data_IF_777836845407
#
_entry.id   IF_777836845407
#
_cell.length_a   1.000
_cell.length_b   1.000
_cell.length_c   1.000
_cell.angle_alpha   90.00
_cell.angle_beta   90.00
_cell.angle_gamma   90.00
#
_symmetry.space_group_name_H-M   'P 1'
#
loop_
_entity.id
_entity.type
_entity.pdbx_description
1 polymer ?
#
# COMPACT_ATOMS: atom_id res chain seq x y z
N UNK A 1 13.16 4.57 24.47
CA UNK A 1 12.55 5.52 23.60
C UNK A 1 12.12 4.44 22.01
N UNK A 2 10.63 4.57 21.59
CA UNK A 2 10.26 4.08 20.80
C UNK A 2 10.99 3.63 19.58
N UNK A 3 11.61 2.95 19.37
CA UNK A 3 12.34 2.93 17.73
C UNK A 3 11.25 2.10 16.84
N UNK A 4 11.17 2.57 15.26
CA UNK A 4 10.08 1.64 14.83
C UNK A 4 10.81 1.13 13.56
N UNK A 5 11.00 0.18 13.23
CA UNK A 5 11.08 -0.53 11.94
C UNK A 5 10.38 -0.88 10.92
N UNK A 6 9.98 0.11 10.60
CA UNK A 6 9.12 0.51 8.72
C UNK A 6 9.33 -0.64 7.57
N UNK A 7 8.94 -1.01 7.25
CA UNK A 7 8.78 -1.80 5.50
C UNK A 7 7.66 -1.87 4.71
N UNK A 8 7.89 -1.54 3.34
CA UNK A 8 7.22 -1.51 2.33
C UNK A 8 7.23 -2.41 1.82
N UNK A 9 6.41 -3.15 1.13
CA UNK A 9 6.66 -4.08 0.22
C UNK A 9 5.44 -4.38 0.02
N UNK A 10 5.62 -5.22 -1.55
CA UNK A 10 4.36 -5.68 -2.16
C UNK A 10 4.17 -7.30 -1.82
N UNK A 11 5.52 -7.97 -0.95
CA UNK A 11 5.63 -9.26 -0.59
C UNK A 11 4.47 -9.29 0.61
N UNK A 12 4.10 -8.27 1.61
CA UNK A 12 3.49 -8.05 2.55
C UNK A 12 2.08 -7.88 2.60
N UNK A 13 0.87 -8.18 2.78
CA UNK A 13 -0.32 -7.88 3.02
C UNK A 13 -0.78 -6.30 3.99
N UNK A 14 -1.33 -5.69 2.74
CA UNK A 14 -1.06 -4.13 3.10
C UNK A 14 -0.41 -3.09 2.55
N UNK A 15 0.98 -3.75 2.30
CA UNK A 15 1.78 -2.96 1.48
C UNK A 15 2.69 -2.33 2.66
N UNK A 16 2.64 -2.77 3.93
CA UNK A 16 3.18 -3.00 5.30
C UNK A 16 3.50 -3.14 6.22
N UNK A 17 4.83 -3.12 7.04
CA UNK A 17 5.23 -3.91 7.93
C UNK A 17 5.74 -2.94 9.11
N UNK A 18 5.08 -3.02 10.54
CA UNK A 18 5.86 -2.11 11.24
C UNK A 18 6.21 -3.08 12.37
N UNK A 19 7.78 -3.07 13.23
CA UNK A 19 7.70 -3.68 14.46
C UNK A 19 8.28 -2.13 15.51
N UNK A 20 7.94 -2.05 16.58
CA UNK A 20 8.46 -1.61 17.54
C UNK A 20 9.70 -2.26 18.74
N UNK A 21 10.84 -1.44 18.56
CA UNK A 21 11.69 -1.51 19.69
C UNK A 21 12.25 -0.39 20.52
N UNK A 22 12.99 -0.97 21.68
CA UNK A 22 13.35 0.39 22.96
C UNK A 22 15.11 0.75 22.13
N UNK A 23 15.08 1.61 22.12
CA UNK A 23 16.97 1.94 22.28
C UNK A 23 17.16 4.26 22.63
N UNK A 24 18.01 3.63 22.77
CA UNK A 24 18.32 4.97 23.05
C UNK A 24 18.03 6.54 22.22
N UNK A 25 18.41 5.71 20.78
CA UNK A 25 18.39 6.78 19.61
C UNK A 25 18.36 5.53 18.08
N UNK A 26 18.20 6.19 17.33
CA UNK A 26 18.35 5.20 16.01
C UNK A 26 19.47 5.00 15.66
N UNK A 27 20.76 5.87 16.46
CA UNK A 27 21.78 5.11 16.07
C UNK A 27 22.21 3.97 16.84
N UNK A 28 21.93 3.97 17.91
CA UNK A 28 22.02 3.05 19.19
C UNK A 28 20.96 1.95 18.99
N UNK A 29 20.43 2.10 18.40
CA UNK A 29 19.41 0.74 18.00
C UNK A 29 20.15 -0.06 16.85
N UNK A 30 20.45 0.73 15.80
CA UNK A 30 21.66 -0.14 14.80
C UNK A 30 23.02 -1.16 15.72
N UNK A 31 23.35 -0.05 16.34
CA UNK A 31 24.62 -0.76 17.23
C UNK A 31 24.01 -1.84 18.17
N UNK A 32 23.32 -1.80 18.68
CA UNK A 32 22.87 -2.68 19.63
C UNK A 32 22.04 -4.16 18.80
N UNK A 33 21.52 -3.94 17.93
CA UNK A 33 20.63 -4.75 16.96
C UNK A 33 21.94 -5.54 15.95
N UNK A 34 23.32 -5.10 15.99
CA UNK A 34 23.79 -4.99 14.58
C UNK A 34 24.44 -6.69 14.45
N UNK A 35 24.36 -7.26 15.57
CA UNK A 35 24.87 -8.63 15.23
C UNK A 35 23.52 -9.44 14.33
N UNK A 36 22.10 -9.12 14.84
CA UNK A 36 20.73 -9.38 13.75
C UNK A 36 20.56 -9.01 12.60
N UNK A 37 21.16 -8.05 12.34
CA UNK A 37 21.24 -7.25 11.00
C UNK A 37 22.19 -7.61 10.01
N UNK A 38 23.32 -7.88 10.76
CA UNK A 38 24.51 -8.28 9.79
C UNK A 38 25.08 -9.27 10.16
N UNK A 39 25.54 -10.18 8.64
CA UNK A 39 25.86 -11.72 9.32
C UNK A 39 25.45 -12.38 7.83
N UNK A 40 25.68 -13.61 7.40
CA UNK A 40 25.32 -14.72 6.26
C UNK A 40 23.82 -15.25 6.38
N UNK A 41 23.48 -15.33 7.55
CA UNK A 41 22.07 -15.96 7.79
C UNK A 41 21.00 -14.86 7.65
N UNK A 42 20.13 -15.05 6.83
CA UNK A 42 19.01 -14.18 6.25
C UNK A 42 17.89 -14.55 6.98
N UNK A 43 18.07 -15.68 8.06
CA UNK A 43 16.48 -15.88 8.48
C UNK A 43 16.80 -15.18 9.61
N UNK A 44 18.01 -15.02 9.88
CA UNK A 44 18.34 -13.92 11.43
C UNK A 44 17.49 -12.52 11.44
N UNK A 45 17.55 -12.18 10.04
CA UNK A 45 16.64 -10.87 9.78
C UNK A 45 15.67 -11.04 9.87
N UNK A 46 15.18 -12.13 9.47
CA UNK A 46 13.51 -12.27 9.21
C UNK A 46 13.25 -12.52 10.54
N UNK A 47 13.63 -13.45 11.80
CA UNK A 47 12.87 -13.93 12.59
C UNK A 47 13.34 -12.70 13.86
N UNK A 48 14.15 -11.40 13.10
CA UNK A 48 14.45 -10.43 14.32
C UNK A 48 13.79 -9.47 13.63
N UNK A 49 13.27 -9.27 12.76
CA UNK A 49 12.44 -8.07 12.17
C UNK A 49 11.25 -8.15 11.99
N UNK A 50 11.03 -9.96 12.11
CA UNK A 50 9.56 -9.92 11.61
C UNK A 50 9.46 -10.28 10.11
N UNK A 51 10.66 -10.27 9.23
CA UNK A 51 9.85 -9.60 7.70
C UNK A 51 11.86 -10.04 7.33
N UNK A 52 11.38 -10.29 6.00
CA UNK A 52 13.08 -10.21 5.64
C UNK A 52 13.15 -8.82 4.36
N UNK A 53 13.52 -7.57 5.11
CA UNK A 53 13.88 -6.44 4.11
C UNK A 53 15.04 -6.82 3.23
N UNK A 54 15.05 -6.15 1.90
CA UNK A 54 16.22 -6.64 0.39
C UNK A 54 17.25 -5.39 1.36
N UNK A 55 18.05 -5.91 0.95
CA UNK A 55 19.58 -5.22 1.21
C UNK A 55 19.83 -5.68 2.69
N UNK A 56 19.21 -6.14 3.34
CA UNK A 56 19.56 -7.08 4.82
C UNK A 56 19.83 -8.59 4.63
N UNK A 57 20.87 -9.42 5.23
CA UNK A 57 21.67 -8.31 5.98
C UNK A 57 22.80 -7.75 5.48
N UNK A 58 23.28 -6.42 6.21
CA UNK A 58 25.02 -6.14 6.13
C UNK A 58 25.61 -7.42 5.88
N UNK A 59 26.52 -7.72 4.97
CA UNK A 59 27.15 -8.59 4.84
C UNK A 59 28.74 -8.54 3.60
N UNK A 60 29.74 -8.38 3.87
CA UNK A 60 30.81 -8.30 3.30
C UNK A 60 31.00 -9.68 2.24
N UNK A 61 30.63 -9.73 1.04
CA UNK A 61 30.67 -10.74 0.18
C UNK A 61 32.01 -10.65 -0.55
N UNK A 62 32.60 -9.34 -0.08
CA UNK A 62 33.95 -9.52 -1.08
C UNK A 62 35.12 -10.45 0.39
N UNK A 63 34.82 -9.94 1.55
CA UNK A 63 35.98 -10.28 1.96
C UNK A 63 35.18 -11.46 3.01
N UNK A 64 34.27 -12.22 2.42
CA UNK A 64 33.46 -13.24 3.65
C UNK A 64 33.66 -13.16 5.07
N UNK A 65 33.29 -11.74 5.48
CA UNK A 65 33.49 -11.20 7.09
C UNK A 65 32.03 -10.51 7.48
N UNK A 66 31.53 -10.52 8.66
CA UNK A 66 30.51 -9.32 9.47
C UNK A 66 31.34 -8.58 9.21
N UNK A 67 30.44 -7.05 8.75
CA UNK A 67 31.09 -5.84 8.84
C UNK A 67 30.65 -5.29 10.28
N UNK A 68 31.44 -4.50 10.92
CA UNK A 68 31.60 -3.82 12.35
C UNK A 68 30.78 -3.05 12.25
N UNK A 69 30.11 -2.80 13.61
CA UNK A 69 29.12 -2.05 13.87
C UNK A 69 29.49 -0.33 13.65
N UNK A 70 28.29 0.39 13.14
CA UNK A 70 28.22 1.68 12.65
C UNK A 70 29.01 2.90 14.11
N UNK A 71 29.88 4.07 14.12
CA UNK A 71 30.27 4.55 15.11
C UNK A 71 29.71 6.04 14.94
N UNK A 72 28.82 5.71 13.92
CA UNK A 72 28.63 7.51 14.02
C UNK A 72 27.26 7.47 12.60
N UNK A 73 26.44 8.16 12.67
CA UNK A 73 25.52 8.10 11.30
C UNK A 73 25.63 8.08 10.17
N UNK A 74 27.16 9.23 9.98
CA UNK A 74 27.90 8.93 8.85
C UNK A 74 28.19 7.69 8.57
N UNK A 75 28.75 7.10 9.35
CA UNK A 75 29.50 5.14 9.42
C UNK A 75 28.38 4.35 9.09
N UNK A 76 27.24 4.43 9.48
CA UNK A 76 26.08 3.98 9.29
C UNK A 76 25.45 4.50 7.73
N UNK A 77 25.36 5.42 7.08
CA UNK A 77 25.36 5.52 6.12
C UNK A 77 26.57 4.65 5.14
N UNK A 78 27.27 5.27 5.39
CA UNK A 78 28.86 4.51 4.43
C UNK A 78 27.97 3.26 4.72
N UNK A 79 28.25 1.86 5.79
CA UNK A 79 27.84 1.02 5.73
C UNK A 79 26.30 0.56 4.96
N UNK A 80 25.73 1.19 5.14
CA UNK A 80 24.09 0.52 4.09
C UNK A 80 24.60 0.90 2.61
N UNK A 81 25.06 1.68 2.43
CA UNK A 81 25.28 2.64 0.80
C UNK A 81 26.54 1.09 0.13
N UNK A 82 27.34 0.60 1.20
CA UNK A 82 28.44 -0.56 0.72
C UNK A 82 28.09 -1.34 0.58
N UNK A 83 27.50 -2.20 1.27
CA UNK A 83 26.80 -3.60 1.98
C UNK A 83 25.12 -3.88 1.79
N UNK A 84 24.63 -3.13 1.61
CA UNK A 84 23.05 -3.65 1.30
C UNK A 84 23.05 -2.92 -0.43
N UNK A 85 22.57 -3.33 -1.43
CA UNK A 85 21.73 -3.20 -2.44
C UNK A 85 20.55 -1.62 -1.75
N UNK A 86 20.94 -0.81 -2.60
CA UNK A 86 20.32 0.79 -2.26
C UNK A 86 20.09 1.61 -3.53
N UNK A 87 18.94 2.33 -3.98
CA UNK A 87 18.89 3.13 -4.69
C UNK A 87 18.86 4.46 -4.15
N UNK A 88 17.95 4.76 -2.96
CA UNK A 88 18.67 5.91 -1.89
C UNK A 88 18.77 5.45 -1.10
N UNK A 89 19.38 6.33 -0.03
CA UNK A 89 19.76 6.56 1.73
C UNK A 89 19.87 7.73 1.70
N UNK A 90 18.58 7.72 2.86
CA UNK A 90 18.70 9.29 3.96
C UNK A 90 19.07 8.72 5.14
N UNK A 91 20.08 9.64 5.72
CA UNK A 91 20.43 8.95 7.12
C UNK A 91 20.28 10.63 8.04
N UNK A 92 19.59 10.13 8.80
CA UNK A 92 19.21 11.44 9.84
C UNK A 92 19.76 10.85 11.50
N UNK A 93 19.20 11.93 12.43
CA UNK A 93 19.21 11.61 13.67
C UNK A 93 18.30 10.99 14.09
N UNK A 94 16.81 10.66 13.66
CA UNK A 94 15.88 10.60 14.16
C UNK A 94 14.87 9.66 13.37
N UNK A 95 15.36 9.68 11.71
CA UNK A 95 15.05 8.49 10.98
C UNK A 95 16.32 8.04 9.72
N UNK A 96 16.14 7.03 9.44
CA UNK A 96 16.81 6.35 8.50
C UNK A 96 15.52 6.14 7.44
N UNK A 97 15.79 6.03 6.45
CA UNK A 97 14.80 5.91 4.63
C UNK A 97 16.09 5.29 4.50
N UNK A 98 15.93 4.38 3.73
CA UNK A 98 16.01 3.50 2.19
C UNK A 98 15.09 2.80 1.61
N UNK A 99 15.34 3.27 0.12
CA UNK A 99 14.71 2.74 -0.94
C UNK A 99 15.74 1.71 -1.77
N UNK A 100 14.72 1.21 -2.79
CA UNK A 100 15.89 0.00 -2.73
C UNK A 100 14.57 -0.66 -3.89
N UNK A 101 15.40 -2.12 -4.74
CA UNK A 101 14.74 -2.86 -5.70
C UNK A 101 15.12 -3.86 -5.14
N UNK A 102 14.14 -5.62 -5.64
CA UNK A 102 14.95 -6.47 -5.67
C UNK A 102 14.98 -7.55 -7.09
N UNK A 103 14.85 -6.24 -8.49
CA UNK A 103 15.13 -6.45 -9.95
C UNK A 103 13.23 -7.19 -10.37
N UNK A 104 12.78 -7.19 -9.29
CA UNK A 104 10.72 -7.55 -9.67
C UNK A 104 10.47 -6.08 -9.12
N UNK A 105 10.35 -5.78 -8.32
CA UNK A 105 9.34 -4.72 -7.32
C UNK A 105 10.65 -3.77 -6.41
N UNK A 106 9.68 -2.49 -6.44
CA UNK A 106 10.63 -1.49 -5.59
C UNK A 106 10.01 -1.53 -4.29
N UNK A 107 10.84 -0.98 -2.97
CA UNK A 107 10.97 -1.25 -1.73
C UNK A 107 11.43 -0.40 -0.94
N UNK A 108 11.14 -0.55 -0.08
CA UNK A 108 11.42 1.14 0.99
C UNK A 108 11.52 0.34 2.77
N UNK A 109 12.84 0.76 3.11
CA UNK A 109 12.46 0.33 5.19
C UNK A 109 12.82 1.69 5.40
N UNK A 110 12.84 1.89 6.77
CA UNK A 110 12.63 2.88 7.70
C UNK A 110 13.36 2.44 9.43
N UNK A 111 13.89 2.99 9.68
CA UNK A 111 13.59 3.07 10.80
C UNK A 111 14.16 5.14 11.74
N UNK A 112 13.25 4.94 12.24
CA UNK A 112 12.58 6.14 12.66
C UNK A 112 12.58 5.87 14.98
N UNK A 113 12.73 6.87 15.15
CA UNK A 113 12.40 7.64 16.60
C UNK A 113 10.25 7.49 16.90
N UNK A 114 10.40 7.74 18.30
CA UNK A 114 9.23 8.34 18.37
C UNK A 114 8.63 9.90 18.32
N UNK A 115 9.79 10.56 18.34
CA UNK A 115 9.62 12.24 17.86
C UNK A 115 9.85 12.01 16.67
N UNK A 116 10.75 11.50 15.41
CA UNK A 116 10.00 11.56 14.23
C UNK A 116 8.55 10.92 13.52
N UNK A 117 7.96 10.17 14.45
CA UNK A 117 6.74 9.85 14.56
C UNK A 117 5.30 10.85 15.05
N UNK A 118 5.55 11.55 16.27
CA UNK A 118 4.66 12.25 16.51
C UNK A 118 4.64 13.70 15.62
N UNK A 119 5.99 14.26 15.29
CA UNK A 119 5.72 14.93 14.25
C UNK A 119 5.40 14.99 12.85
N UNK A 120 5.08 13.38 12.12
CA UNK A 120 4.90 13.11 10.84
C UNK A 120 3.87 12.30 10.60
N UNK A 121 2.84 11.94 11.56
CA UNK A 121 2.04 11.76 11.51
C UNK A 121 0.46 12.03 10.44
N UNK A 122 0.84 12.97 9.78
CA UNK A 122 0.23 12.91 8.11
C UNK A 122 0.90 11.93 7.08
N UNK A 123 1.78 10.80 7.55
CA UNK A 123 2.62 9.79 7.00
C UNK A 123 2.54 8.68 7.97
N UNK A 124 2.25 8.91 8.73
CA UNK A 124 3.09 7.50 9.78
C UNK A 124 1.24 7.03 10.52
N UNK A 125 0.68 7.68 10.66
CA UNK A 125 -0.66 7.00 11.24
C UNK A 125 -1.27 6.23 10.96
N UNK A 126 -1.29 5.88 9.57
CA UNK A 126 -1.57 4.23 8.60
C UNK A 126 -0.69 3.29 9.24
N UNK A 127 0.72 3.59 9.68
CA UNK A 127 1.74 2.52 9.88
C UNK A 127 1.64 1.90 11.28
N UNK A 128 0.76 2.74 12.08
CA UNK A 128 0.57 2.20 13.20
C UNK A 128 -0.74 1.71 13.52
N UNK A 129 -1.11 0.90 12.59
CA UNK A 129 -2.66 0.30 12.62
C UNK A 129 -2.55 -1.05 11.84
N UNK A 130 -2.50 -2.04 12.76
CA UNK A 130 -2.77 -3.23 11.96
C UNK A 130 -4.58 -3.23 10.73
N UNK A 131 -5.06 -2.25 10.88
CA UNK A 131 -6.26 -2.21 10.14
C UNK A 131 -7.00 -0.60 10.41
N UNK A 132 -7.31 -0.50 9.47
CA UNK A 132 -8.17 0.99 9.75
C UNK A 132 -9.62 0.87 10.25
N UNK A 133 -9.65 1.94 10.81
CA UNK A 133 -10.80 2.02 11.82
C UNK A 133 -11.73 2.23 10.91
N UNK A 134 -13.10 1.83 11.76
CA UNK A 134 -14.33 1.61 11.12
C UNK A 134 -15.56 2.52 11.43
N UNK A 135 -15.23 3.28 12.34
CA UNK A 135 -15.48 4.78 12.58
C UNK A 135 -15.99 5.48 11.28
N UNK A 136 -17.03 6.39 11.67
CA UNK A 136 -17.57 7.48 10.72
C UNK A 136 -17.79 8.69 10.98
N UNK A 137 -18.04 10.02 11.07
CA UNK A 137 -18.72 10.82 11.16
C UNK A 137 -20.36 11.14 10.55
N UNK A 138 -21.03 11.86 11.26
CA UNK A 138 -22.41 12.21 10.58
C UNK A 138 -22.51 13.48 9.54
N UNK A 139 -21.58 14.04 9.37
CA UNK A 139 -21.32 14.76 8.35
C UNK A 139 -19.61 14.92 7.82
N UNK A 140 -19.38 15.43 6.07
CA UNK A 140 -18.83 14.97 5.40
C UNK A 140 -17.64 15.78 5.90
N UNK A 141 -16.06 15.43 5.89
CA UNK A 141 -15.29 16.25 6.30
C UNK A 141 -14.54 17.51 5.25
N UNK A 142 -14.95 18.58 5.64
CA UNK A 142 -14.45 19.76 5.65
C UNK A 142 -13.41 20.35 4.43
N UNK A 143 -12.01 19.57 4.69
CA UNK A 143 -11.10 19.67 4.06
C UNK A 143 -10.86 18.31 3.12
N UNK A 144 -10.75 18.24 1.94
CA UNK A 144 -10.51 17.46 0.89
C UNK A 144 -8.89 17.04 0.57
N UNK A 145 -8.93 15.72 0.33
CA UNK A 145 -7.46 15.41 0.56
C UNK A 145 -7.02 15.72 -1.12
N UNK A 146 -5.61 16.01 -1.30
CA UNK A 146 -5.39 15.65 -2.62
C UNK A 146 -5.12 15.08 -3.45
N UNK A 147 -6.12 14.48 -4.07
CA UNK A 147 -6.41 13.82 -4.94
C UNK A 147 -6.66 14.22 -6.68
N UNK A 148 -6.73 13.39 -7.84
CA UNK A 148 -7.36 12.90 -8.99
C UNK A 148 -8.68 12.91 -9.16
N UNK A 149 -8.99 14.00 -10.20
CA UNK A 149 -10.88 13.80 -10.51
C UNK A 149 -10.96 12.57 -11.51
N UNK A 150 -11.99 11.87 -10.72
CA UNK A 150 -12.76 10.83 -11.79
C UNK A 150 -13.89 11.82 -12.42
N UNK A 151 -14.09 10.89 -13.78
CA UNK A 151 -15.22 11.68 -13.93
C UNK A 151 -15.93 10.36 -14.75
N UNK A 152 -17.82 10.70 -14.74
CA UNK A 152 -18.35 11.70 -14.97
C UNK A 152 -18.58 11.84 -13.41
N UNK A 153 -18.91 13.05 -12.60
CA UNK A 153 -19.28 13.74 -11.43
C UNK A 153 -20.48 13.03 -10.88
N UNK A 154 -21.01 12.65 -9.59
CA UNK A 154 -22.35 12.19 -9.09
C UNK A 154 -23.07 13.36 -9.26
N UNK A 155 -24.67 13.39 -8.93
CA UNK A 155 -25.62 14.10 -8.78
C UNK A 155 -25.75 14.19 -6.73
N UNK A 156 -24.91 13.58 -6.55
CA UNK A 156 -25.39 13.55 -4.40
C UNK A 156 -24.58 14.18 -3.78
N UNK A 157 -24.56 14.03 -2.49
CA UNK A 157 -23.48 14.51 -1.19
C UNK A 157 -22.43 13.49 -1.50
N UNK A 158 -21.29 13.93 -0.87
CA UNK A 158 -20.40 13.59 -0.22
C UNK A 158 -19.28 13.13 -1.54
N UNK A 159 -17.89 12.96 -1.24
CA UNK A 159 -16.50 12.51 -1.99
C UNK A 159 -15.84 11.10 -1.44
N UNK A 160 -16.42 10.11 -2.37
CA UNK A 160 -15.32 8.82 -2.52
C UNK A 160 -13.93 9.03 -2.69
N UNK A 161 -13.21 8.66 -2.08
CA UNK A 161 -11.51 8.62 -2.75
C UNK A 161 -10.85 6.86 -2.52
N UNK A 162 -10.39 6.67 -3.91
CA UNK A 162 -9.80 5.22 -4.09
C UNK A 162 -8.11 5.69 -4.40
N UNK A 163 -7.89 4.49 -3.64
CA UNK A 163 -6.41 4.37 -3.80
C UNK A 163 -6.37 2.78 -3.92
N UNK A 164 -5.37 2.70 -4.64
CA UNK A 164 -4.66 1.30 -5.44
C UNK A 164 -3.28 1.54 -5.22
N UNK A 165 -2.64 0.04 -5.11
CA UNK A 165 -1.23 0.40 -5.20
C UNK A 165 -1.43 -0.99 -6.22
N UNK A 166 -1.68 -1.44 -6.80
CA UNK A 166 -1.71 -2.19 -8.14
C UNK A 166 0.17 -2.54 -8.22
N UNK A 167 0.39 -3.86 -8.03
CA UNK A 167 1.73 -4.01 -8.86
C UNK A 167 2.22 -5.05 -9.80
N UNK A 168 2.75 -4.28 -9.96
CA UNK A 168 3.20 -4.70 -11.71
C UNK A 168 4.88 -5.35 -12.24
N UNK A 169 4.86 -6.29 -13.25
CA UNK A 169 6.37 -6.42 -12.78
C UNK A 169 7.11 -5.04 -13.05
N UNK A 170 8.49 -4.69 -12.87
CA UNK A 170 8.98 -3.37 -13.50
C UNK A 170 8.63 -2.06 -12.86
N UNK A 171 7.84 -1.80 -12.12
CA UNK A 171 7.32 -0.54 -11.12
C UNK A 171 6.25 -0.61 -10.10
N UNK A 172 7.00 0.27 -9.09
CA UNK A 172 5.59 0.74 -8.06
C UNK A 172 5.35 1.71 -7.72
N UNK A 173 6.86 1.82 -6.60
CA UNK A 173 6.88 3.00 -5.58
C UNK A 173 7.11 4.31 -6.14
N UNK A 174 7.77 4.12 -7.12
CA UNK A 174 7.79 5.62 -8.08
C UNK A 174 6.88 6.32 -8.66
N UNK A 175 5.85 4.66 -8.92
CA UNK A 175 4.41 5.67 -9.80
C UNK A 175 3.02 5.85 -9.06
N UNK A 176 3.42 6.28 -7.98
CA UNK A 176 2.68 6.01 -6.68
C UNK A 176 1.90 7.96 -6.92
N UNK A 177 1.03 7.85 -7.85
CA UNK A 177 0.23 9.27 -7.88
C UNK A 177 -0.55 9.82 -6.71
N UNK A 178 -1.08 8.57 -6.17
CA UNK A 178 -2.02 9.23 -4.98
C UNK A 178 -3.47 8.59 -5.29
N UNK A 179 -4.17 9.62 -4.13
CA UNK A 179 -5.80 8.92 -4.15
C UNK A 179 -6.65 9.56 -5.59
N UNK A 180 -7.47 8.86 -6.29
CA UNK A 180 -7.89 9.84 -7.01
C UNK A 180 -10.07 9.54 -6.20
N UNK A 181 -10.22 10.55 -7.05
CA UNK A 181 -11.86 10.85 -6.49
C UNK A 181 -13.09 10.86 -6.89
N UNK A 182 -14.13 10.55 -6.84
CA UNK A 182 -15.65 10.88 -7.32
C UNK A 182 -16.09 11.77 -6.75
N UNK A 183 -16.58 12.86 -7.20
CA UNK A 183 -17.13 14.06 -5.83
C UNK A 183 -18.49 13.85 -6.52
N UNK A 184 -19.51 14.20 -5.79
CA UNK A 184 -20.96 13.97 -5.33
C UNK A 184 -21.53 12.45 -5.43
N UNK A 185 -20.92 11.49 -4.55
CA UNK A 185 -20.97 10.15 -4.40
C UNK A 185 -20.25 10.01 -3.28
N UNK A 186 -20.80 9.53 -2.01
CA UNK A 186 -20.16 9.11 -1.10
C UNK A 186 -20.22 7.01 -1.19
N UNK A 187 -19.39 6.82 -0.52
CA UNK A 187 -19.45 5.28 -0.61
C UNK A 187 -20.73 4.24 -0.55
N UNK A 188 -21.96 4.69 0.61
CA UNK A 188 -23.10 4.10 0.58
C UNK A 188 -23.76 4.31 -1.25
N UNK A 189 -23.59 5.03 -1.50
CA UNK A 189 -23.84 5.71 -3.41
C UNK A 189 -23.20 5.06 -4.50
N UNK A 190 -21.87 3.96 -4.35
CA UNK A 190 -20.65 4.12 -5.08
C UNK A 190 -21.56 3.27 -5.88
N UNK A 191 -21.82 2.00 -5.67
CA UNK A 191 -22.32 1.13 -6.51
C UNK A 191 -23.43 1.29 -7.47
N UNK A 192 -24.02 2.39 -7.37
CA UNK A 192 -25.65 2.43 -7.90
C UNK A 192 -25.12 3.56 -9.21
N UNK A 193 -23.85 4.12 -8.28
CA UNK A 193 -23.37 5.56 -9.41
C UNK A 193 -22.64 4.53 -10.30
N UNK A 194 -21.93 3.28 -10.36
CA UNK A 194 -21.24 2.57 -11.13
C UNK A 194 -21.68 2.05 -11.87
N UNK A 195 -23.29 1.46 -11.42
CA UNK A 195 -24.04 0.78 -12.53
C UNK A 195 -24.88 1.70 -13.43
N UNK A 196 -25.13 3.15 -13.19
CA UNK A 196 -26.00 3.66 -13.89
C UNK A 196 -25.14 4.74 -14.46
N UNK A 197 -24.04 5.07 -14.67
CA UNK A 197 -23.20 6.23 -15.73
C UNK A 197 -22.22 5.49 -16.72
N UNK A 198 -21.81 6.38 -17.29
CA UNK A 198 -20.75 5.99 -18.23
C UNK A 198 -19.74 5.41 -17.92
N UNK A 199 -18.59 4.68 -18.64
CA UNK A 199 -17.61 4.18 -18.00
C UNK A 199 -16.61 5.52 -17.66
N UNK A 200 -15.89 5.48 -16.30
CA UNK A 200 -15.31 6.19 -15.44
C UNK A 200 -13.80 7.24 -16.67
N UNK A 201 -13.46 8.12 -16.46
CA UNK A 201 -12.51 8.54 -16.60
C UNK A 201 -11.90 9.42 -16.42
N UNK A 202 -10.49 9.96 -16.36
CA UNK A 202 -9.74 10.49 -15.67
C UNK A 202 -8.60 11.16 -15.92
N UNK A 203 -7.50 11.82 -15.49
CA UNK A 203 -6.44 12.26 -15.79
C UNK A 203 -5.48 10.96 -16.41
N UNK A 204 -4.35 10.96 -16.78
CA UNK A 204 -3.52 9.71 -16.99
C UNK A 204 -3.31 9.44 -15.55
N UNK A 205 -3.57 8.41 -15.22
CA UNK A 205 -3.84 7.25 -13.72
C UNK A 205 -2.74 6.64 -13.88
N UNK A 206 -1.45 6.47 -12.80
CA UNK A 206 -0.47 5.83 -12.85
C UNK A 206 -1.08 4.11 -13.25
N UNK A 207 -0.57 3.29 -13.71
CA UNK A 207 -0.60 2.38 -14.64
C UNK A 207 -1.68 1.36 -13.97
N UNK A 208 -3.24 0.93 -14.71
CA UNK A 208 -3.92 0.29 -14.25
C UNK A 208 -4.95 0.93 -12.74
N UNK A 209 -4.60 2.27 -12.30
CA UNK A 209 -5.40 2.56 -11.23
C UNK A 209 -6.91 2.68 -12.19
N UNK A 210 -6.92 3.14 -12.69
CA UNK A 210 -8.18 4.05 -13.86
C UNK A 210 -8.74 2.40 -14.25
N UNK A 211 -8.15 1.69 -14.25
CA UNK A 211 -8.85 0.30 -15.38
C UNK A 211 -9.02 -0.56 -13.86
N UNK A 212 -8.41 -0.58 -12.88
CA UNK A 212 -9.01 -1.23 -11.23
C UNK A 212 -10.04 -0.51 -11.37
N UNK A 213 -10.60 0.26 -11.13
CA UNK A 213 -11.78 1.28 -10.91
C UNK A 213 -12.78 1.17 -12.26
N UNK A 214 -12.66 1.10 -13.26
CA UNK A 214 -13.47 0.64 -14.81
C UNK A 214 -13.71 -0.97 -14.25
N UNK A 215 -12.85 -1.67 -13.82
CA UNK A 215 -12.76 -2.97 -13.97
C UNK A 215 -14.11 -3.20 -12.32
N UNK A 216 -13.92 -2.21 -11.09
CA UNK A 216 -14.89 -2.44 -10.49
C UNK A 216 -16.13 -1.88 -10.89
N UNK A 217 -16.13 -0.70 -11.77
CA UNK A 217 -17.10 -0.41 -12.03
C UNK A 217 -18.20 -1.75 -13.29
N UNK A 218 -17.33 -2.16 -13.91
CA UNK A 218 -18.22 -3.19 -14.59
C UNK A 218 -18.34 -4.43 -13.78
N UNK A 219 -18.44 -4.81 -12.91
CA UNK A 219 -18.41 -5.92 -11.98
C UNK A 219 -19.86 -4.92 -10.87
N UNK A 220 -19.88 -4.28 -10.99
CA UNK A 220 -21.23 -3.87 -10.51
C UNK A 220 -22.31 -4.04 -11.49
N UNK A 221 -21.86 -3.99 -12.80
CA UNK A 221 -23.27 -3.97 -13.96
C UNK A 221 -23.42 -5.43 -14.07
N UNK A 222 -22.16 -6.39 -14.08
CA UNK A 222 -22.36 -7.52 -14.35
C UNK A 222 -23.18 -8.19 -13.18
N UNK A 223 -23.13 -8.00 -11.83
CA UNK A 223 -23.76 -8.35 -10.92
C UNK A 223 -24.90 -7.39 -9.88
N UNK A 224 -25.53 -6.62 -10.55
CA UNK A 224 -26.33 -5.65 -10.35
C UNK A 224 -27.17 -5.90 -8.87
N UNK A 225 -27.38 -7.14 -8.64
CA UNK A 225 -27.99 -7.97 -7.27
C UNK A 225 -27.20 -7.96 -5.81
N UNK A 226 -25.97 -7.46 -6.41
CA UNK A 226 -24.67 -7.67 -5.41
C UNK A 226 -24.56 -6.51 -4.45
N UNK A 227 -24.66 -6.71 -3.00
CA UNK A 227 -24.36 -5.76 -2.06
C UNK A 227 -22.61 -5.31 -2.10
N UNK A 228 -22.43 -4.38 -1.46
CA UNK A 228 -21.05 -3.45 -1.64
C UNK A 228 -20.47 -4.95 -0.85
N UNK A 229 -20.21 -5.66 0.26
CA UNK A 229 -19.63 -6.78 0.30
C UNK A 229 -19.53 -7.47 -0.74
N UNK A 230 -20.50 -8.25 -1.43
CA UNK A 230 -19.95 -9.15 -2.46
C UNK A 230 -19.68 -8.59 -3.45
N UNK A 231 -19.80 -7.47 -4.07
CA UNK A 231 -18.81 -6.81 -5.09
C UNK A 231 -17.35 -7.13 -4.88
N UNK A 232 -16.94 -6.73 -3.59
CA UNK A 232 -15.50 -6.14 -3.39
C UNK A 232 -14.97 -8.16 -2.99
N UNK A 233 -15.73 -8.62 -2.37
CA UNK A 233 -15.26 -10.22 -2.43
C UNK A 233 -14.97 -10.71 -3.79
N UNK A 234 -15.50 -10.33 -4.66
CA UNK A 234 -15.54 -10.63 -6.36
C UNK A 234 -14.50 -10.05 -6.77
N UNK A 235 -14.13 -8.74 -6.65
CA UNK A 235 -12.81 -8.14 -6.90
C UNK A 235 -11.80 -9.12 -6.09
N UNK A 236 -11.84 -9.36 -4.69
CA UNK A 236 -10.93 -9.74 -4.56
C UNK A 236 -10.68 -11.48 -4.66
N UNK A 237 -11.19 -12.00 -5.45
CA UNK A 237 -11.55 -13.31 -6.14
C UNK A 237 -11.24 -13.04 -7.34
N UNK A 238 -11.42 -12.19 -8.37
CA UNK A 238 -10.56 -11.58 -9.66
C UNK A 238 -9.79 -10.78 -9.32
N UNK A 239 -8.32 -10.19 -8.65
CA UNK A 239 -7.65 -9.02 -8.67
C UNK A 239 -7.51 -9.43 -10.37
N UNK A 240 -7.67 -7.47 -10.39
CA UNK A 240 -7.54 -7.11 -11.64
C UNK A 240 -6.09 -7.11 -12.39
N UNK A 241 -5.15 -7.23 -11.44
CA UNK A 241 -3.49 -7.69 -12.24
C UNK A 241 -3.82 -8.60 -12.67
N UNK A 242 -4.33 -9.92 -12.20
CA UNK A 242 -4.21 -11.31 -13.00
C UNK A 242 -5.56 -12.06 -13.89
N UNK A 243 -6.13 -10.85 -14.11
CA UNK A 243 -7.30 -10.94 -14.89
C UNK A 243 -6.62 -10.37 -16.45
N UNK A 244 -5.69 -9.47 -15.99
CA UNK A 244 -5.17 -8.00 -16.90
C UNK A 244 -5.10 -8.70 -18.32
N UNK A 245 -4.47 -9.76 -18.74
CA UNK A 245 -4.06 -10.31 -19.74
C UNK A 245 -5.85 -11.29 -20.60
N UNK A 246 -6.06 -11.42 -19.85
CA UNK A 246 -7.78 -11.75 -20.37
C UNK A 246 -8.67 -11.17 -20.94
N UNK A 247 -8.41 -9.54 -20.16
CA UNK A 247 -9.06 -8.20 -20.10
C UNK A 247 -8.48 -7.39 -21.55
N UNK A 248 -6.98 -7.80 -21.89
CA UNK A 248 -7.02 -7.18 -22.32
C UNK A 248 -6.89 -7.76 -23.85
N UNK A 249 -7.80 -8.42 -24.32
CA UNK A 249 -8.22 -9.33 -25.63
C UNK A 249 -9.69 -8.80 -25.71
N UNK A 250 -10.34 -8.01 -24.31
CA UNK A 250 -11.46 -8.42 -24.56
C UNK A 250 -11.70 -6.86 -23.67
N UNK A 251 -12.05 -5.12 -24.55
CA UNK A 251 -12.47 -3.91 -23.87
C UNK A 251 -12.67 -4.39 -22.19
N UNK A 252 -12.90 -3.93 -21.16
CA UNK A 252 -13.19 -3.52 -19.94
C UNK A 252 -14.72 -3.95 -19.69
N UNK A 253 -15.61 -2.77 -20.60
CA UNK A 253 -16.82 -2.76 -20.46
C UNK A 253 -17.50 -3.80 -21.30
N UNK A 254 -16.60 -4.46 -21.92
CA UNK A 254 -17.37 -5.72 -22.69
C UNK A 254 -17.75 -7.27 -22.20
N UNK A 255 -16.39 -7.36 -20.68
CA UNK A 255 -16.86 -8.21 -19.75
C UNK A 255 -17.95 -8.40 -19.63
N UNK A 256 -18.19 -10.12 -19.45
CA UNK A 256 -19.48 -10.55 -19.33
C UNK A 256 -19.55 -11.80 -17.61
N UNK A 257 -20.46 -11.82 -17.13
CA UNK A 257 -20.80 -12.67 -15.96
C UNK A 257 -19.79 -14.66 -16.70
N UNK A 258 -19.81 -14.90 -17.73
CA UNK A 258 -19.94 -16.20 -18.08
C UNK A 258 -18.16 -15.96 -18.22
N UNK A 259 -17.41 -14.68 -18.57
CA UNK A 259 -16.48 -14.50 -19.17
C UNK A 259 -15.34 -14.92 -17.81
N UNK A 260 -15.77 -14.34 -16.59
CA UNK A 260 -15.63 -14.76 -14.99
C UNK A 260 -15.41 -15.62 -14.57
N UNK A 261 -16.81 -16.23 -14.97
CA UNK A 261 -17.05 -17.75 -14.50
C UNK A 261 -16.06 -18.85 -15.48
N UNK A 262 -15.29 -18.53 -16.47
CA UNK A 262 -14.38 -19.34 -17.47
C UNK A 262 -13.35 -18.98 -17.00
N UNK A 263 -12.95 -18.17 -16.01
CA UNK A 263 -11.49 -17.53 -15.37
C UNK A 263 -11.63 -18.44 -14.60
N UNK A 264 -10.44 -19.57 -14.69
CA UNK A 264 -9.87 -20.11 -13.25
C UNK A 264 -8.98 -19.76 -12.92
N UNK A 265 -9.39 -19.34 -11.50
CA UNK A 265 -8.44 -18.62 -10.37
C UNK A 265 -7.54 -19.56 -9.22
N UNK A 266 -5.93 -19.55 -9.62
CA UNK A 266 -5.34 -20.01 -8.74
C UNK A 266 -5.95 -20.40 -7.41
N UNK A 267 -6.27 -21.46 -6.81
CA UNK A 267 -6.86 -21.66 -5.92
C UNK A 267 -6.32 -20.70 -4.38
N UNK A 268 -4.78 -20.56 -4.32
CA UNK A 268 -4.06 -20.28 -3.04
C UNK A 268 -4.11 -18.53 -3.28
N UNK A 269 -4.51 -18.11 -4.70
CA UNK A 269 -4.80 -16.54 -4.29
C UNK A 269 -5.63 -16.22 -3.43
N UNK A 270 -7.38 -16.87 -3.42
CA UNK A 270 -8.43 -16.60 -2.75
C UNK A 270 -8.70 -16.82 -1.61
N UNK A 271 -7.51 -17.65 -0.92
CA UNK A 271 -7.41 -18.37 0.39
C UNK A 271 -6.60 -17.12 1.44
N UNK A 272 -5.82 -16.05 0.85
CA UNK A 272 -5.50 -14.44 1.59
C UNK A 272 -5.70 -13.59 1.02
N UNK A 273 -6.79 -13.85 0.30
CA UNK A 273 -7.32 -12.02 0.05
C UNK A 273 -8.31 -11.71 1.58
N UNK A 274 -8.19 -10.67 1.68
CA UNK A 274 -9.16 -10.07 2.79
C UNK A 274 -9.78 -8.67 2.74
N UNK A 275 -11.31 -8.88 2.88
CA UNK A 275 -12.02 -7.86 2.50
C UNK A 275 -12.68 -7.28 3.95
N UNK A 276 -12.30 -5.73 4.39
CA UNK A 276 -12.95 -5.03 5.34
C UNK A 276 -13.45 -4.18 4.75
N UNK A 277 -15.05 -3.97 5.63
CA UNK A 277 -15.76 -3.09 5.16
C UNK A 277 -16.78 -2.70 6.40
N UNK A 278 -16.96 -1.17 5.86
CA UNK A 278 -18.09 -0.78 6.79
C UNK A 278 -18.73 0.27 6.02
N UNK A 279 -20.14 0.85 5.78
CA UNK A 279 -21.05 1.47 4.89
C UNK A 279 -19.83 3.18 4.71
N UNK A 280 -18.99 3.09 4.93
CA UNK A 280 -17.77 4.53 4.39
C UNK A 280 -16.34 4.25 3.98
N UNK A 281 -16.29 2.88 4.34
CA UNK A 281 -14.35 2.07 4.17
C UNK A 281 -14.73 0.70 3.45
N UNK A 282 -14.22 1.02 2.83
CA UNK A 282 -13.77 -0.96 2.33
C UNK A 282 -12.11 -0.63 1.88
N UNK A 283 -11.09 -1.78 2.45
CA UNK A 283 -10.17 -2.15 2.39
C UNK A 283 -9.83 -3.50 2.09
N UNK A 284 -9.40 -3.44 0.86
CA UNK A 284 -9.09 -4.92 0.46
C UNK A 284 -7.55 -4.93 0.24
N UNK A 285 -7.03 -6.43 0.50
CA UNK A 285 -5.58 -6.76 0.15
C UNK A 285 -6.11 -8.01 -0.38
N UNK A 286 -5.11 -8.58 -1.82
CA UNK A 286 -5.25 -9.50 -2.88
C UNK A 286 -3.96 -10.07 -3.06
N UNK A 287 -3.75 -11.22 -2.95
CA UNK A 287 -2.43 -11.71 -3.43
C UNK A 287 -2.32 -11.75 -4.71
N UNK A 288 -1.35 -11.32 -5.64
CA UNK A 288 -1.26 -11.29 -7.00
C UNK A 288 -0.09 -11.70 -7.13
N UNK A 289 0.26 -12.40 -8.73
CA UNK A 289 1.05 -13.02 -9.83
C UNK A 289 1.82 -14.10 -8.78
N UNK A 290 1.27 -14.94 -7.82
CA UNK A 290 1.73 -15.59 -6.89
C UNK A 290 2.50 -15.22 -5.64
N UNK A 291 2.78 -14.02 -5.58
CA UNK A 291 4.30 -13.69 -4.55
C UNK A 291 3.56 -12.32 -3.86
N UNK A 292 2.98 -11.49 -4.67
CA UNK A 292 2.60 -10.05 -4.44
C UNK A 292 1.06 -9.74 -3.67
N UNK A 293 1.17 -8.50 -3.21
CA UNK A 293 -0.59 -8.46 -2.92
C UNK A 293 -0.48 -6.77 -3.43
N UNK A 294 -1.99 -6.90 -4.18
CA UNK A 294 -2.37 -5.69 -4.47
C UNK A 294 -3.27 -5.29 -3.18
N UNK A 295 -3.50 -3.87 -2.77
CA UNK A 295 -3.95 -3.20 -1.35
C UNK A 295 -4.80 -2.08 -2.35
N UNK A 296 -5.85 -1.98 -2.17
CA UNK A 296 -7.04 -0.97 -2.43
C UNK A 296 -7.88 -0.78 -1.42
N UNK A 297 -8.22 0.54 -1.24
CA UNK A 297 -8.78 1.07 -0.18
C UNK A 297 -9.83 2.40 -0.51
N UNK A 298 -11.10 2.28 -0.11
CA UNK A 298 -12.23 3.21 -0.48
C UNK A 298 -12.93 3.87 0.34
N UNK A 299 -13.08 5.09 0.63
CA UNK A 299 -13.08 5.72 1.43
C UNK A 299 -14.09 6.79 1.03
N UNK A 300 -15.10 7.52 1.73
CA UNK A 300 -15.43 8.72 1.82
C UNK A 300 -14.84 10.19 2.62
N UNK A 301 -16.00 11.30 2.41
CA UNK A 301 -15.91 12.13 3.58
C UNK A 301 -16.16 12.25 4.67
N UNK A 302 -17.24 11.04 4.91
CA UNK A 302 -17.64 11.21 5.96
C UNK A 302 -16.58 10.29 7.24
N UNK A 303 -16.10 9.39 6.69
CA UNK A 303 -14.81 8.49 7.16
C UNK A 303 -13.87 9.00 7.13
N UNK A 304 -13.40 10.15 6.20
CA UNK A 304 -12.30 10.83 6.47
C UNK A 304 -13.02 12.07 7.92
N UNK A 305 -14.15 12.42 7.90
CA UNK A 305 -14.39 13.49 9.24
C UNK A 305 -13.76 13.14 10.54
N UNK A 306 -13.94 11.56 11.06
CA UNK A 306 -14.02 11.10 11.95
C UNK A 306 -12.13 10.57 11.81
N UNK A 307 -11.51 10.63 10.43
CA UNK A 307 -9.91 9.80 10.84
C UNK A 307 -9.30 10.66 9.67
N UNK A 308 -9.54 12.19 9.79
CA UNK A 308 -8.77 12.86 9.04
C UNK A 308 -7.04 12.33 9.45
N UNK A 309 -6.54 12.05 10.19
CA UNK A 309 -4.92 11.95 10.27
C UNK A 309 -4.49 10.72 9.53
N UNK A 310 -5.58 9.98 9.71
CA UNK A 310 -5.39 8.37 9.10
C UNK A 310 -5.61 8.95 7.15
N UNK A 311 -6.73 9.54 7.11
CA UNK A 311 -6.74 9.53 6.19
C UNK A 311 -5.70 10.60 5.28
N UNK A 312 -5.06 11.48 5.96
CA UNK A 312 -4.00 12.20 5.60
C UNK A 312 -2.80 11.41 5.32
N UNK A 313 -2.58 10.29 6.24
CA UNK A 313 -1.57 9.13 6.35
C UNK A 313 -1.42 8.13 4.84
N UNK A 314 -2.65 7.83 4.69
CA UNK A 314 -3.29 7.08 3.39
C UNK A 314 -2.88 7.87 2.52
N UNK A 315 -3.58 8.61 2.24
CA UNK A 315 -3.23 9.67 0.85
C UNK A 315 -1.64 10.08 0.24
N UNK A 316 -0.92 9.86 1.67
CA UNK A 316 1.07 10.00 1.46
C UNK A 316 1.21 8.83 1.45
N UNK A 317 0.65 7.64 1.68
CA UNK A 317 0.71 6.44 1.43
C UNK A 317 0.68 5.71 0.40
N UNK A 318 -0.14 6.61 -0.54
CA UNK A 318 -0.40 5.94 -1.60
C UNK A 318 0.11 7.03 -3.07
N UNK A 319 0.92 8.20 -2.25
CA UNK A 319 1.48 9.64 -3.40
C UNK A 319 3.10 9.75 -3.49
N UNK A 320 3.69 8.98 -2.89
CA UNK A 320 5.44 8.83 -2.25
C UNK A 320 5.86 7.08 -2.05
N UNK A 321 6.81 7.10 -1.75
CA UNK A 321 7.35 5.91 -0.74
C UNK A 321 7.94 6.39 0.13
N UNK A 322 8.21 7.79 0.52
CA UNK A 322 8.69 8.07 2.28
C UNK A 322 7.84 8.17 2.74
N UNK A 323 8.03 8.05 4.16
CA UNK A 323 7.51 8.46 5.44
C UNK A 323 7.83 9.89 5.31
#
# INVERSE_FOLDING_TARGET
MKIYFAYRSGYIPNNRHLKVFEAASVLDWFRENWDALAGENLNTVRDFLGVRPYGLPFYDYQTQKPVAPPESLKGLKSKIRSFAYTNEVKVAKDCVKVFTDDDEIELAWFVFDEDYAAKNMDRIAVWLRDSLPLDFGDEPAAEKLKSRSIRPKGGGAGTTYILSSVIYDSSNLDDLEGPSRIEGVAVPGLLDYFRENDPVTGQNMGFYALDEIRFIQQLCRIFPDFDQRRIFETLAKYPFSEIFDFIKRKEITEMTREDLEKYEIRETAAAKASVVSSPHLVEITVPTCGVFFNYTVIFDDYWLAENPTVGKSLAAFCSRWSI
#
